data_IF_975883260169
#
_entry.id   IF_975883260169
#
_cell.length_a   1.000
_cell.length_b   1.000
_cell.length_c   1.000
_cell.angle_alpha   90.00
_cell.angle_beta   90.00
_cell.angle_gamma   90.00
#
_symmetry.space_group_name_H-M   'P 1'
#
loop_
_entity.id
_entity.type
_entity.pdbx_description
1 polymer ?
#
# COMPACT_ATOMS: atom_id res chain seq x y z
N UNK A 1 20.55 4.80 1.71
CA UNK A 1 19.76 5.90 1.48
C UNK A 1 19.02 6.70 2.64
N UNK A 2 18.66 6.98 3.48
CA UNK A 2 17.85 7.95 4.45
C UNK A 2 16.37 8.03 4.12
N UNK A 3 15.85 7.70 4.86
CA UNK A 3 14.19 7.44 5.11
C UNK A 3 13.93 8.56 4.75
N UNK A 4 14.18 9.93 4.73
CA UNK A 4 13.72 11.15 4.66
C UNK A 4 14.19 11.17 2.92
N UNK A 5 14.96 10.94 2.27
CA UNK A 5 15.53 10.59 1.29
C UNK A 5 14.50 10.11 0.04
N UNK A 6 13.54 8.74 0.46
CA UNK A 6 13.07 7.87 0.02
C UNK A 6 11.39 8.47 0.05
N UNK A 7 11.04 8.94 1.20
CA UNK A 7 9.91 9.99 1.63
C UNK A 7 9.85 10.93 0.54
N UNK A 8 11.01 11.99 0.20
CA UNK A 8 11.04 12.82 -0.55
C UNK A 8 11.31 12.40 -1.78
N UNK A 9 11.18 11.56 -2.60
CA UNK A 9 11.27 10.74 -4.12
C UNK A 9 9.89 10.60 -4.02
N UNK A 10 9.20 9.64 -3.05
CA UNK A 10 7.97 9.16 -3.47
C UNK A 10 7.03 10.94 -3.59
N UNK A 11 7.33 12.02 -2.39
CA UNK A 11 6.45 13.26 -2.93
C UNK A 11 6.38 14.05 -4.32
N UNK A 12 8.14 13.83 -4.21
CA UNK A 12 8.36 14.44 -5.68
C UNK A 12 7.48 13.50 -7.06
N UNK A 13 7.46 12.31 -7.16
CA UNK A 13 6.60 11.62 -7.84
C UNK A 13 5.39 11.86 -8.31
N UNK A 14 4.75 11.82 -6.54
CA UNK A 14 3.55 12.46 -6.78
C UNK A 14 3.07 13.76 -7.39
N UNK A 15 3.97 14.98 -7.10
CA UNK A 15 3.32 15.97 -7.93
C UNK A 15 3.22 16.22 -9.25
N UNK A 16 3.91 15.07 -9.79
CA UNK A 16 3.50 14.51 -11.36
C UNK A 16 1.90 14.29 -11.48
N UNK A 17 1.28 13.77 -10.57
CA UNK A 17 -0.58 13.48 -10.99
C UNK A 17 -1.25 14.37 -10.64
N UNK A 18 -1.68 14.25 -11.61
CA UNK A 18 -2.65 15.43 -12.03
C UNK A 18 -4.11 15.26 -11.22
N UNK A 19 -4.27 13.92 -10.57
CA UNK A 19 -5.91 13.60 -9.76
C UNK A 19 -5.19 13.92 -7.97
N UNK A 20 -4.40 14.41 -7.06
CA UNK A 20 -3.67 14.52 -6.50
C UNK A 20 -3.46 16.36 -6.35
N UNK A 21 -4.68 17.13 -5.60
CA UNK A 21 -4.32 18.55 -5.45
C UNK A 21 -4.07 18.80 -3.46
N UNK A 22 -2.65 19.55 -3.70
CA UNK A 22 -2.31 19.78 -2.13
C UNK A 22 -1.95 19.33 -1.71
N UNK A 23 -0.72 19.26 -0.22
CA UNK A 23 -0.24 18.29 0.66
C UNK A 23 -1.14 17.38 1.39
N UNK A 24 -2.57 17.81 1.71
CA UNK A 24 -2.93 17.02 2.82
C UNK A 24 -3.60 15.85 1.91
N UNK A 25 -3.92 15.58 0.32
CA UNK A 25 -4.02 14.85 -0.79
C UNK A 25 -2.93 13.81 -0.32
N UNK A 26 -1.75 14.19 -0.77
CA UNK A 26 -0.55 13.87 -0.83
C UNK A 26 -0.31 12.73 0.47
N UNK A 27 -0.46 13.73 1.22
CA UNK A 27 -0.03 12.89 2.80
C UNK A 27 -1.22 11.94 2.88
N UNK A 28 -2.34 11.80 3.01
CA UNK A 28 -3.27 10.71 2.37
C UNK A 28 -3.01 9.75 1.68
N UNK A 29 -2.57 9.57 0.62
CA UNK A 29 -1.84 8.56 -0.29
C UNK A 29 -0.81 7.73 0.24
N UNK A 30 0.53 8.73 0.86
CA UNK A 30 1.59 7.70 1.61
C UNK A 30 0.93 7.32 3.13
N UNK A 31 0.32 8.23 3.77
CA UNK A 31 -0.11 7.26 4.85
C UNK A 31 -0.84 5.99 4.22
N UNK A 32 -1.69 5.46 3.65
CA UNK A 32 -2.25 4.27 3.44
C UNK A 32 -1.23 3.03 3.13
N UNK A 33 -0.43 3.61 1.87
CA UNK A 33 0.44 2.78 1.63
C UNK A 33 1.20 2.55 2.55
N UNK A 34 2.13 3.53 3.21
CA UNK A 34 2.65 2.87 4.44
C UNK A 34 2.34 2.13 5.29
N UNK A 35 1.28 2.55 5.63
CA UNK A 35 0.39 2.01 6.84
C UNK A 35 0.41 -0.30 5.80
N UNK A 36 0.34 -0.09 5.16
CA UNK A 36 -0.07 -1.69 4.30
C UNK A 36 1.54 -2.13 4.47
N UNK A 37 2.39 -1.54 3.43
CA UNK A 37 3.58 -1.70 3.91
C UNK A 37 4.14 -2.47 4.71
N UNK A 38 4.01 -1.39 6.23
CA UNK A 38 4.52 -1.73 7.65
C UNK A 38 3.57 -3.18 8.15
N UNK A 39 2.28 -2.51 7.64
CA UNK A 39 1.64 -4.07 8.65
C UNK A 39 2.14 -5.47 7.60
N UNK A 40 1.69 -5.51 6.68
CA UNK A 40 2.47 -6.90 6.34
C UNK A 40 4.07 -7.17 6.72
N UNK A 41 4.78 -6.65 6.61
CA UNK A 41 5.95 -6.77 7.41
C UNK A 41 5.43 -7.30 8.98
N UNK A 42 4.88 -6.68 9.53
CA UNK A 42 4.94 -7.40 11.00
C UNK A 42 4.05 -8.39 10.86
N UNK A 43 2.92 -9.13 10.05
CA UNK A 43 2.17 -10.01 9.49
C UNK A 43 3.08 -11.59 9.41
N UNK A 44 4.28 -10.59 8.66
CA UNK A 44 5.28 -11.99 8.52
C UNK A 44 5.92 -12.68 9.64
N UNK A 45 5.90 -11.73 10.54
CA UNK A 45 6.58 -11.78 11.76
C UNK A 45 5.65 -12.98 12.53
N UNK A 46 4.24 -12.42 12.90
CA UNK A 46 3.65 -13.02 13.28
C UNK A 46 2.82 -14.32 13.11
N UNK A 47 3.03 -14.51 11.59
CA UNK A 47 3.11 -15.64 10.76
C UNK A 47 4.08 -16.98 11.40
N UNK A 48 5.08 -16.26 11.57
CA UNK A 48 6.10 -16.91 11.67
C UNK A 48 6.42 -17.60 13.33
N UNK A 49 5.41 -16.20 14.05
CA UNK A 49 5.95 -16.89 16.05
C UNK A 49 4.63 -17.47 16.16
N UNK A 50 3.42 -17.34 15.39
CA UNK A 50 1.99 -18.12 15.88
C UNK A 50 1.02 -18.87 14.67
N UNK A 51 1.67 -19.75 15.02
CA UNK A 51 0.92 -21.10 14.31
C UNK A 51 -0.65 -20.64 13.82
N UNK A 52 -1.21 -20.09 14.70
CA UNK A 52 -2.68 -20.04 14.41
C UNK A 52 -2.63 -18.60 13.98
N UNK A 53 -2.12 -17.58 13.87
CA UNK A 53 -2.19 -16.58 13.80
C UNK A 53 -3.26 -16.30 12.10
N UNK A 54 -4.13 -15.56 12.36
CA UNK A 54 -5.06 -14.77 10.77
C UNK A 54 -4.79 -13.57 10.97
N UNK A 55 -4.67 -13.30 9.56
CA UNK A 55 -4.68 -12.01 9.25
C UNK A 55 -6.17 -11.07 9.16
N UNK A 56 -6.12 -10.34 9.32
CA UNK A 56 -7.20 -9.59 9.41
C UNK A 56 -7.51 -8.94 7.93
N UNK A 57 -6.60 -8.74 6.86
CA UNK A 57 -6.82 -8.61 5.49
C UNK A 57 -6.97 -9.75 4.52
N UNK A 58 -7.88 -9.88 4.07
CA UNK A 58 -7.70 -10.74 2.73
C UNK A 58 -6.68 -10.97 2.02
N UNK A 59 -6.17 -12.13 1.77
CA UNK A 59 -5.04 -12.62 0.82
C UNK A 59 -4.63 -11.74 0.01
N UNK A 60 -6.04 -11.23 -1.39
CA UNK A 60 -5.44 -10.38 -2.51
C UNK A 60 -5.08 -8.84 -2.14
N UNK A 61 -5.48 -8.02 -0.54
CA UNK A 61 -5.42 -7.19 -0.50
C UNK A 61 -4.06 -6.95 0.84
N UNK A 62 -3.61 -8.15 0.69
CA UNK A 62 -1.98 -8.14 1.44
C UNK A 62 -0.99 -7.18 0.69
N UNK A 63 -0.32 -6.09 0.73
CA UNK A 63 0.77 -5.89 0.42
C UNK A 63 1.77 -6.74 -0.42
N UNK A 64 2.07 -7.62 0.31
CA UNK A 64 2.83 -8.91 -0.57
C UNK A 64 2.47 -9.32 -2.05
N UNK A 65 1.05 -9.51 -2.13
CA UNK A 65 0.39 -10.18 -3.35
C UNK A 65 0.35 -9.04 -3.98
N UNK A 66 0.19 -7.89 -4.25
CA UNK A 66 0.07 -6.68 -5.12
C UNK A 66 1.32 -5.91 -5.50
N UNK A 67 1.99 -5.40 -4.29
CA UNK A 67 2.98 -4.00 -4.21
C UNK A 67 4.16 -4.87 -4.30
N UNK A 68 4.58 -6.18 -3.90
CA UNK A 68 5.74 -6.57 -3.93
C UNK A 68 6.68 -6.51 -5.27
N UNK A 69 6.02 -7.03 -6.05
CA UNK A 69 6.55 -7.39 -7.64
C UNK A 69 6.97 -5.71 -8.10
N UNK A 70 7.92 -5.42 -8.69
CA UNK A 70 8.55 -4.64 -9.01
C UNK A 70 8.36 -4.26 -9.99
N UNK A 71 7.86 -5.52 -11.44
CA UNK A 71 7.68 -5.66 -12.21
C UNK A 71 5.61 -6.36 -12.42
N UNK A 72 5.35 -5.83 -11.17
CA UNK A 72 3.78 -6.13 -11.03
C UNK A 72 2.73 -5.46 -11.67
N UNK A 73 1.33 -5.27 -10.94
CA UNK A 73 0.65 -4.73 -12.02
C UNK A 73 0.67 -2.93 -12.15
N UNK A 74 0.40 -2.03 -12.97
CA UNK A 74 -0.01 -0.95 -13.34
C UNK A 74 -0.24 0.06 -14.07
N UNK A 75 -0.30 1.15 -14.35
CA UNK A 75 -1.11 1.56 -15.35
C UNK A 75 -2.23 1.68 -14.48
N UNK A 76 -3.43 1.38 -15.56
CA UNK A 76 -5.01 1.89 -15.75
C UNK A 76 -5.60 -0.19 -14.91
N UNK A 77 -4.63 -1.07 -14.35
CA UNK A 77 -5.15 -1.89 -14.22
C UNK A 77 -4.52 -2.23 -12.51
N UNK A 78 -3.84 -1.14 -12.17
CA UNK A 78 -3.52 -0.79 -10.69
C UNK A 78 -4.38 0.23 -10.04
N UNK A 79 -4.78 0.79 -11.37
CA UNK A 79 -5.71 2.23 -10.76
C UNK A 79 -7.28 1.24 -10.11
N UNK A 80 -7.98 0.36 -11.26
CA UNK A 80 -8.78 -0.51 -11.10
C UNK A 80 -8.73 -1.34 -10.05
N UNK A 81 -7.84 -1.83 -9.69
CA UNK A 81 -7.82 -2.92 -8.65
C UNK A 81 -7.86 -2.27 -7.37
N UNK A 82 -7.03 -0.68 -6.85
CA UNK A 82 -7.39 0.24 -5.73
C UNK A 82 -8.35 0.55 -5.93
N UNK A 83 -9.35 0.85 -6.95
CA UNK A 83 -10.20 1.39 -6.75
C UNK A 83 -11.76 0.77 -6.54
N UNK A 84 -11.59 -0.32 -7.12
CA UNK A 84 -12.58 -1.21 -6.99
C UNK A 84 -12.59 -2.65 -6.11
N UNK A 85 -11.32 -2.84 -5.76
CA UNK A 85 -11.33 -4.17 -5.16
C UNK A 85 -10.78 -3.86 -4.05
N UNK A 86 -9.12 -3.11 -3.71
CA UNK A 86 -8.64 -2.98 -2.40
C UNK A 86 -9.68 -2.55 -1.65
N UNK A 87 -10.08 -0.97 -1.83
CA UNK A 87 -10.74 -0.18 -0.87
C UNK A 87 -12.04 -0.61 -0.04
N UNK A 88 -12.81 -1.44 -1.59
CA UNK A 88 -13.98 -2.07 -1.33
C UNK A 88 -14.22 -3.26 -0.51
N UNK A 89 -12.93 -4.16 -0.06
CA UNK A 89 -12.57 -5.61 0.50
C UNK A 89 -12.17 -4.86 1.67
N UNK A 90 -11.63 -3.46 2.26
CA UNK A 90 -10.82 -3.07 3.30
C UNK A 90 -12.17 -2.48 4.14
N UNK A 91 -12.89 -1.90 3.76
CA UNK A 91 -13.66 -0.99 3.78
C UNK A 91 -15.11 -1.83 4.75
N UNK A 92 -15.24 -3.28 4.40
CA UNK A 92 -15.78 -4.26 4.89
C UNK A 92 -15.26 -5.50 5.66
N UNK A 93 -14.26 -4.78 6.42
CA UNK A 93 -13.60 -5.81 7.39
C UNK A 93 -14.39 -5.71 8.61
#
# INVERSE_FOLDING_TARGET
>A
MSISSTIKSIQDIMRKDVGVDGDAQRIGQLVWLLFLKIFDDRELEWELMDDNYRSPIPESCRWRTWAADPEGMTGDALKDFIDNNLFPQLQNL
#
